data_IF_476121208058
#
_entry.id   IF_476121208058
#
_cell.length_a   1.000
_cell.length_b   1.000
_cell.length_c   1.000
_cell.angle_alpha   90.00
_cell.angle_beta   90.00
_cell.angle_gamma   90.00
#
_symmetry.space_group_name_H-M   'P 1'
#
loop_
_entity.id
_entity.type
_entity.pdbx_description
1 polymer ?
#
# COMPACT_ATOMS: atom_id res chain seq x y z
N UNK A 1 -2.61 23.05 -5.49
CA UNK A 1 -3.30 22.14 -5.96
C UNK A 1 -4.77 22.19 -5.15
N UNK A 2 -5.90 22.34 -5.85
CA UNK A 2 -7.34 22.61 -5.74
C UNK A 2 -7.50 21.29 -5.02
N UNK A 3 -7.99 21.22 -3.15
CA UNK A 3 -9.14 20.57 -2.19
C UNK A 3 -10.02 20.95 -3.17
N UNK A 4 -11.07 20.18 -3.08
CA UNK A 4 -12.28 20.63 -3.37
C UNK A 4 -13.48 19.77 -2.44
N UNK A 5 -14.12 20.62 -1.84
CA UNK A 5 -15.13 20.22 -0.69
C UNK A 5 -15.79 18.98 -1.10
N UNK A 6 -15.56 18.39 -2.32
CA UNK A 6 -16.52 17.43 -2.79
C UNK A 6 -15.58 16.07 -3.19
N UNK A 7 -16.52 14.87 -2.64
CA UNK A 7 -15.86 14.04 -3.28
C UNK A 7 -15.75 13.61 -5.06
N UNK A 8 -14.79 14.01 -5.27
CA UNK A 8 -14.49 13.46 -6.93
C UNK A 8 -14.61 11.36 -7.69
N UNK A 9 -15.57 11.61 -8.07
CA UNK A 9 -15.85 10.08 -8.50
C UNK A 9 -14.30 9.49 -8.77
N UNK A 10 -14.46 7.80 -8.47
CA UNK A 10 -12.97 7.18 -8.95
C UNK A 10 -12.77 7.17 -10.82
N UNK A 11 -14.25 7.17 -11.23
CA UNK A 11 -14.12 6.80 -12.76
C UNK A 11 -12.84 8.73 -13.00
N UNK A 12 -13.15 9.53 -12.76
CA UNK A 12 -12.34 10.76 -12.69
C UNK A 12 -10.69 10.62 -12.22
N UNK A 13 -10.51 10.27 -11.24
CA UNK A 13 -9.49 9.51 -10.14
C UNK A 13 -8.55 8.30 -11.05
N UNK A 14 -8.92 8.09 -11.79
CA UNK A 14 -8.00 6.88 -12.64
C UNK A 14 -8.22 6.66 -14.16
N UNK A 15 -6.97 6.55 -14.47
CA UNK A 15 -6.98 6.25 -16.08
C UNK A 15 -6.23 4.61 -16.05
N UNK A 16 -7.39 4.40 -17.01
CA UNK A 16 -6.99 2.74 -17.40
C UNK A 16 -5.97 2.83 -18.50
N UNK A 17 -4.56 2.64 -18.83
CA UNK A 17 -4.14 2.16 -19.41
C UNK A 17 -4.02 0.70 -20.22
N UNK A 18 -3.60 0.34 -21.40
CA UNK A 18 -3.72 -0.97 -22.25
C UNK A 18 -2.62 -1.64 -21.91
N UNK A 19 -2.79 -2.99 -21.96
CA UNK A 19 -1.96 -3.96 -20.58
C UNK A 19 -2.03 -4.25 -19.16
N UNK A 20 -3.16 -2.73 -18.36
CA UNK A 20 -3.83 -3.15 -17.42
C UNK A 20 -3.06 -2.43 -16.24
N UNK A 21 -2.50 -1.34 -16.99
CA UNK A 21 -1.40 -0.40 -15.46
C UNK A 21 -2.85 0.45 -15.41
N UNK A 22 -2.82 1.02 -14.19
CA UNK A 22 -3.38 1.98 -14.28
C UNK A 22 -2.86 2.97 -13.68
N UNK A 23 -3.14 4.39 -13.74
CA UNK A 23 -2.56 5.88 -13.19
C UNK A 23 -3.95 6.63 -12.65
N UNK A 24 -3.50 6.07 -10.91
CA UNK A 24 -5.07 6.87 -9.79
C UNK A 24 -4.07 8.03 -9.20
N UNK A 25 -5.60 9.37 -9.08
CA UNK A 25 -5.25 10.21 -8.21
C UNK A 25 -5.91 9.48 -6.84
N UNK A 26 -5.46 9.20 -5.63
CA UNK A 26 -5.62 8.93 -4.56
C UNK A 26 -6.28 9.31 -3.83
N UNK A 27 -6.02 10.65 -3.71
CA UNK A 27 -6.78 11.53 -2.96
C UNK A 27 -8.51 11.91 -2.90
N UNK A 28 -9.24 11.16 -1.96
CA UNK A 28 -10.83 11.41 -2.64
C UNK A 28 -11.33 12.91 -2.72
N UNK A 29 -10.75 13.98 -2.30
CA UNK A 29 -10.84 15.20 -2.33
C UNK A 29 -9.96 15.90 -3.42
N UNK A 30 -8.97 15.50 -4.21
CA UNK A 30 -8.16 16.39 -4.71
C UNK A 30 -8.56 16.36 -6.35
N UNK A 31 -8.90 16.74 -6.80
CA UNK A 31 -9.29 17.09 -8.19
C UNK A 31 -7.69 16.59 -9.17
N UNK A 32 -7.77 15.80 -10.10
CA UNK A 32 -6.50 15.28 -11.27
C UNK A 32 -5.95 16.95 -11.41
N UNK A 33 -6.22 17.84 -11.39
CA UNK A 33 -5.99 18.96 -12.14
C UNK A 33 -6.07 18.63 -14.16
N UNK A 34 -7.11 19.54 -14.61
CA UNK A 34 -7.06 19.31 -15.76
C UNK A 34 -6.61 21.05 -16.65
N UNK A 35 -5.95 21.82 -16.02
CA UNK A 35 -5.35 23.12 -16.38
C UNK A 35 -3.95 22.41 -16.69
N UNK A 36 -3.73 22.14 -18.81
CA UNK A 36 -2.94 21.63 -19.03
C UNK A 36 -1.93 23.17 -19.02
N UNK A 37 -2.03 23.88 -18.86
CA UNK A 37 -1.20 24.89 -19.21
C UNK A 37 -0.45 25.20 -17.60
N UNK A 38 -1.22 24.52 -16.35
CA UNK A 38 -0.47 24.95 -14.98
C UNK A 38 -0.60 23.67 -14.15
N UNK A 39 -0.91 22.42 -14.53
CA UNK A 39 -1.03 21.50 -13.74
C UNK A 39 0.13 20.52 -13.81
N UNK A 40 0.80 20.17 -12.89
CA UNK A 40 2.10 19.31 -12.95
C UNK A 40 2.12 17.94 -11.75
N UNK A 41 2.82 17.07 -12.10
CA UNK A 41 2.43 15.97 -11.66
C UNK A 41 3.23 15.00 -10.91
N UNK A 42 2.90 13.84 -9.93
CA UNK A 42 4.02 13.17 -9.60
C UNK A 42 3.47 12.02 -9.63
N UNK A 43 4.58 10.98 -10.14
CA UNK A 43 4.22 10.15 -10.20
C UNK A 43 4.60 8.83 -9.68
N UNK A 44 4.23 8.40 -8.74
CA UNK A 44 4.71 7.34 -7.69
C UNK A 44 4.67 6.08 -8.35
N UNK A 45 5.61 5.34 -8.35
CA UNK A 45 5.48 3.86 -8.98
C UNK A 45 5.98 2.82 -8.34
N UNK A 46 4.99 1.55 -8.19
CA UNK A 46 5.64 0.10 -8.25
C UNK A 46 6.82 -0.63 -8.73
N UNK A 47 7.25 -1.87 -8.44
CA UNK A 47 7.92 -2.32 -9.23
C UNK A 47 8.03 -2.44 -10.78
N UNK A 48 6.65 -3.11 -10.92
CA UNK A 48 6.14 -3.72 -12.39
C UNK A 48 5.77 -2.40 -13.37
N UNK A 49 5.65 -0.91 -12.88
CA UNK A 49 5.41 0.22 -13.71
C UNK A 49 7.05 0.97 -13.50
N UNK A 50 7.78 0.61 -12.98
CA UNK A 50 9.12 1.06 -13.29
C UNK A 50 9.77 0.42 -13.98
N UNK A 51 9.56 -1.04 -14.41
CA UNK A 51 10.13 -2.06 -15.38
C UNK A 51 9.67 -2.44 -16.52
N UNK A 52 8.03 -1.79 -16.66
CA UNK A 52 7.51 -2.05 -17.63
C UNK A 52 6.91 -0.60 -17.79
N UNK A 53 7.70 0.32 -18.65
CA UNK A 53 7.41 1.59 -18.29
C UNK A 53 6.67 1.85 -19.93
N UNK A 54 6.09 1.07 -20.90
CA UNK A 54 4.97 1.56 -21.97
C UNK A 54 3.65 2.19 -21.28
N UNK A 55 3.47 1.79 -20.41
CA UNK A 55 2.16 2.82 -20.01
C UNK A 55 2.48 4.33 -19.81
N UNK A 56 3.82 4.71 -19.94
CA UNK A 56 3.88 6.09 -20.44
C UNK A 56 4.06 7.05 -21.38
N UNK A 57 4.31 6.17 -22.81
CA UNK A 57 3.94 6.69 -23.42
C UNK A 57 2.35 6.73 -24.04
N UNK A 58 1.73 6.22 -23.44
CA UNK A 58 0.34 5.90 -23.59
C UNK A 58 -0.45 7.07 -22.99
N UNK A 59 0.00 7.66 -21.92
CA UNK A 59 -0.27 8.80 -21.25
C UNK A 59 -0.96 9.85 -22.06
N UNK A 60 -1.77 11.06 -21.79
CA UNK A 60 -2.20 12.20 -22.38
C UNK A 60 -0.65 12.81 -22.27
N UNK A 61 -0.24 14.07 -23.58
CA UNK A 61 0.68 14.49 -23.50
C UNK A 61 1.05 15.78 -22.26
N UNK A 62 0.03 16.03 -22.18
CA UNK A 62 -0.22 17.32 -21.06
C UNK A 62 0.42 16.71 -19.38
N UNK A 63 -0.08 14.99 -19.13
CA UNK A 63 0.57 14.57 -18.34
C UNK A 63 2.13 14.47 -18.02
N UNK A 64 2.28 13.80 -19.65
CA UNK A 64 3.38 13.20 -19.76
C UNK A 64 4.73 14.39 -19.56
N UNK A 65 4.76 15.57 -20.68
CA UNK A 65 5.66 16.64 -20.13
C UNK A 65 5.70 17.12 -19.46
N UNK A 66 4.77 17.14 -18.15
CA UNK A 66 4.43 17.99 -17.01
C UNK A 66 5.24 16.92 -15.55
N UNK A 67 5.10 15.57 -15.81
CA UNK A 67 5.33 14.66 -14.92
C UNK A 67 6.38 14.33 -14.30
N UNK A 68 7.02 14.24 -13.10
CA UNK A 68 8.18 14.17 -12.59
C UNK A 68 7.82 13.01 -11.86
N UNK A 69 8.93 11.51 -12.20
CA UNK A 69 8.88 10.15 -11.59
C UNK A 69 9.26 10.64 -10.54
N UNK A 70 9.15 9.36 -9.24
CA UNK A 70 9.18 9.08 -8.06
C UNK A 70 9.21 7.56 -8.13
N UNK A 71 10.14 7.06 -8.26
CA UNK A 71 10.35 5.31 -8.47
C UNK A 71 10.77 5.30 -6.67
N UNK A 72 11.17 6.00 -6.07
CA UNK A 72 11.17 5.75 -4.53
C UNK A 72 10.55 3.94 -3.87
N UNK A 73 9.32 3.99 -4.14
CA UNK A 73 8.69 2.68 -3.88
C UNK A 73 9.31 1.54 -4.53
N UNK A 74 9.28 1.26 -5.53
CA UNK A 74 9.71 0.41 -6.39
C UNK A 74 11.13 0.36 -5.65
N UNK A 75 12.27 1.17 -5.81
CA UNK A 75 13.39 0.90 -5.53
C UNK A 75 13.06 0.82 -4.16
N UNK A 76 12.75 0.68 -3.13
CA UNK A 76 13.24 0.26 -1.94
C UNK A 76 12.54 -1.01 -1.55
N UNK A 77 11.72 -2.09 -2.69
CA UNK A 77 10.97 -3.40 -2.87
C UNK A 77 11.99 -3.69 -3.33
N UNK A 78 12.76 -3.40 -4.62
CA UNK A 78 13.65 -4.12 -5.09
C UNK A 78 15.14 -4.23 -4.31
N UNK A 79 15.50 -3.42 -3.48
CA UNK A 79 16.16 -3.82 -2.31
C UNK A 79 16.13 -4.25 -1.07
N UNK A 80 14.57 -4.44 -0.64
CA UNK A 80 14.91 -5.18 0.27
C UNK A 80 14.21 -6.93 -0.17
N UNK A 81 13.76 -6.54 -1.20
CA UNK A 81 13.77 -8.36 -1.64
C UNK A 81 14.50 -8.59 -2.75
N UNK A 82 15.34 -8.16 -3.57
CA UNK A 82 16.01 -8.71 -4.59
C UNK A 82 17.79 -8.97 -4.28
N UNK A 83 18.15 -9.56 -3.96
CA UNK A 83 19.23 -9.85 -4.15
C UNK A 83 20.10 -9.68 -5.11
N UNK A 84 20.03 -10.07 -6.20
CA UNK A 84 20.67 -9.47 -7.85
C UNK A 84 20.55 -7.77 -7.47
N UNK A 85 19.56 -7.68 -7.07
CA UNK A 85 19.55 -5.96 -7.07
C UNK A 85 20.26 -5.65 -6.52
N UNK A 86 21.01 -5.82 -4.89
CA UNK A 86 22.07 -5.45 -4.26
C UNK A 86 23.14 -5.96 -4.71
N UNK A 87 23.26 -6.60 -5.41
CA UNK A 87 24.68 -7.33 -6.18
C UNK A 87 24.94 -5.70 -7.13
N UNK A 88 24.03 -5.28 -7.44
CA UNK A 88 24.63 -4.59 -8.49
C UNK A 88 24.06 -3.10 -8.92
N UNK A 89 23.53 -2.32 -7.50
CA UNK A 89 22.07 -1.63 -7.47
C UNK A 89 22.42 -0.52 -8.34
N UNK A 90 23.57 0.30 -8.57
CA UNK A 90 23.53 1.35 -9.58
C UNK A 90 23.15 1.30 -10.91
N UNK A 91 23.81 0.40 -11.52
CA UNK A 91 23.53 -0.07 -12.91
C UNK A 91 22.48 -0.59 -13.11
N UNK A 92 21.63 -1.19 -12.01
CA UNK A 92 20.08 -2.12 -12.60
C UNK A 92 19.21 -0.47 -11.87
N UNK A 93 19.48 0.53 -11.30
CA UNK A 93 18.57 1.70 -11.45
C UNK A 93 19.07 2.96 -12.31
N UNK A 94 20.13 2.86 -13.00
CA UNK A 94 20.54 3.41 -14.27
C UNK A 94 19.66 2.33 -15.84
N UNK A 95 19.74 1.27 -15.03
CA UNK A 95 19.15 0.44 -16.64
C UNK A 95 17.47 1.09 -16.66
N UNK A 96 17.20 0.96 -15.18
CA UNK A 96 15.46 0.93 -15.15
C UNK A 96 14.91 2.99 -15.05
N UNK A 97 15.80 3.74 -15.31
CA UNK A 97 15.61 4.80 -15.29
C UNK A 97 15.67 5.24 -16.98
N UNK A 98 16.62 4.81 -17.45
CA UNK A 98 17.26 4.38 -18.90
C UNK A 98 15.98 4.27 -20.04
N UNK A 99 15.18 3.51 -19.31
CA UNK A 99 13.44 2.98 -20.05
C UNK A 99 13.12 4.15 -20.00
N UNK A 100 12.55 4.86 -18.87
CA UNK A 100 11.49 6.00 -18.92
C UNK A 100 12.24 7.32 -19.77
N UNK A 101 13.67 7.09 -19.68
CA UNK A 101 14.94 8.70 -20.17
C UNK A 101 14.85 8.79 -21.65
N UNK A 102 14.40 7.49 -22.35
CA UNK A 102 14.09 7.36 -23.46
C UNK A 102 12.48 7.62 -24.50
N UNK A 103 11.79 7.82 -23.26
CA UNK A 103 10.56 8.00 -23.51
C UNK A 103 10.27 9.53 -23.25
N UNK A 104 11.19 10.47 -22.70
CA UNK A 104 11.95 11.57 -22.59
C UNK A 104 11.45 12.55 -21.30
N UNK A 105 11.72 11.39 -20.24
CA UNK A 105 12.07 11.35 -18.77
C UNK A 105 13.30 12.24 -18.59
N UNK A 106 13.33 13.29 -17.77
CA UNK A 106 15.18 13.62 -17.36
C UNK A 106 14.96 13.55 -15.73
N UNK A 107 16.24 12.63 -15.73
CA UNK A 107 16.58 12.23 -14.57
C UNK A 107 17.89 13.33 -14.39
N UNK A 108 18.10 13.67 -12.98
CA UNK A 108 19.18 14.57 -12.53
C UNK A 108 20.99 13.70 -12.58
N UNK A 109 21.71 14.45 -12.80
CA UNK A 109 23.00 13.81 -12.32
C UNK A 109 23.43 12.95 -11.48
N UNK A 110 24.17 11.37 -11.55
CA UNK A 110 24.13 10.77 -10.41
C UNK A 110 23.08 10.72 -9.40
N UNK A 111 21.40 10.36 -10.27
CA UNK A 111 20.57 10.20 -9.75
C UNK A 111 20.81 8.38 -9.39
N UNK A 112 21.43 7.95 -9.75
CA UNK A 112 20.93 6.47 -9.41
C UNK A 112 22.00 6.04 -8.33
N UNK A 113 23.14 6.91 -8.15
CA UNK A 113 24.40 6.79 -7.21
C UNK A 113 23.92 7.21 -5.55
N UNK A 114 22.67 8.13 -6.22
CA UNK A 114 21.96 9.18 -4.61
C UNK A 114 21.30 8.19 -4.42
N UNK A 115 20.66 7.36 -5.12
CA UNK A 115 18.91 6.78 -4.76
C UNK A 115 19.86 5.55 -3.71
N UNK A 116 21.30 4.89 -4.20
CA UNK A 116 21.65 3.33 -3.94
C UNK A 116 21.96 3.95 -2.01
N UNK A 117 22.89 5.41 -1.83
CA UNK A 117 22.86 5.76 -0.88
C UNK A 117 21.91 5.76 0.00
N UNK A 118 21.15 6.85 -0.42
CA UNK A 118 20.08 6.81 0.42
C UNK A 118 18.91 5.31 0.63
N UNK A 119 18.99 4.28 -0.09
CA UNK A 119 18.72 3.03 0.10
C UNK A 119 19.71 2.03 0.83
N UNK A 120 20.69 2.53 0.92
CA UNK A 120 22.03 1.99 2.05
C UNK A 120 21.57 1.87 3.17
N UNK A 121 21.79 3.54 3.48
CA UNK A 121 21.84 4.30 4.60
C UNK A 121 20.83 4.03 5.73
N UNK A 122 19.52 3.86 5.17
CA UNK A 122 18.06 3.91 5.41
C UNK A 122 17.98 2.16 5.60
N UNK A 123 18.54 1.56 4.82
CA UNK A 123 17.85 -0.35 5.13
C UNK A 123 16.98 -0.66 6.28
N UNK A 124 17.56 -0.34 7.27
CA UNK A 124 17.01 -0.75 8.87
C UNK A 124 15.94 -0.17 8.67
N UNK A 125 15.68 1.36 8.42
CA UNK A 125 14.34 1.93 8.74
C UNK A 125 13.24 1.72 7.42
N UNK A 126 13.65 1.46 6.12
CA UNK A 126 13.21 0.85 5.56
C UNK A 126 12.18 -0.62 5.81
N UNK A 127 13.08 -1.46 6.14
CA UNK A 127 12.71 -2.80 6.65
C UNK A 127 11.50 -2.55 7.84
N UNK A 128 11.76 -1.55 8.42
CA UNK A 128 10.75 -1.27 9.65
C UNK A 128 9.47 -0.69 9.54
N UNK A 129 9.63 0.20 8.25
CA UNK A 129 8.26 1.08 7.74
C UNK A 129 7.63 -0.35 7.05
N UNK A 130 8.15 -1.51 6.28
CA UNK A 130 7.50 -2.33 5.19
C UNK A 130 7.33 -3.14 5.95
N UNK A 131 7.80 -3.91 7.38
CA UNK A 131 7.11 -4.58 8.54
C UNK A 131 5.96 -4.26 9.51
N UNK A 132 5.67 -2.99 9.32
CA UNK A 132 4.32 -2.20 10.01
C UNK A 132 3.06 -3.24 9.67
N UNK A 133 2.85 -3.00 8.40
CA UNK A 133 1.86 -3.72 7.46
C UNK A 133 1.62 -4.94 7.87
N UNK A 134 2.78 -5.91 7.84
CA UNK A 134 2.91 -7.84 7.88
C UNK A 134 2.18 -8.00 8.64
N UNK A 135 1.64 -7.75 10.32
CA UNK A 135 0.90 -8.28 11.19
C UNK A 135 -0.52 -8.43 10.35
N UNK A 136 -0.92 -7.22 10.04
CA UNK A 136 -2.17 -6.76 9.33
C UNK A 136 -2.63 -8.36 7.90
N UNK A 137 -1.49 -8.00 7.16
CA UNK A 137 -1.62 -8.86 5.78
C UNK A 137 -1.85 -10.27 6.62
N UNK A 138 -1.06 -10.78 7.82
CA UNK A 138 -1.09 -12.22 8.41
C UNK A 138 -2.81 -12.36 8.81
N UNK A 139 -3.11 -11.33 9.38
CA UNK A 139 -4.33 -11.31 10.30
C UNK A 139 -5.30 -11.31 9.34
N UNK A 140 -5.32 -10.38 7.94
CA UNK A 140 -6.14 -10.72 7.17
C UNK A 140 -6.26 -12.07 6.19
N UNK A 141 -5.52 -12.72 5.84
CA UNK A 141 -4.92 -13.83 5.07
C UNK A 141 -5.72 -14.83 5.99
N UNK A 142 -5.34 -15.08 7.47
CA UNK A 142 -6.10 -16.29 8.56
C UNK A 142 -7.04 -16.38 8.75
N UNK A 143 -7.98 -14.89 9.15
CA UNK A 143 -8.85 -14.27 9.45
C UNK A 143 -10.26 -15.04 8.11
N UNK A 144 -9.59 -14.28 7.15
CA UNK A 144 -10.59 -14.73 5.96
C UNK A 144 -10.47 -16.28 5.22
N UNK A 145 -9.02 -16.86 5.52
CA UNK A 145 -9.15 -18.37 5.15
C UNK A 145 -9.94 -18.85 5.95
N UNK A 146 -10.42 -18.35 7.23
CA UNK A 146 -11.55 -19.28 7.91
C UNK A 146 -12.61 -20.04 7.28
N UNK A 147 -13.69 -21.06 7.83
CA UNK A 147 -14.96 -21.64 7.33
C UNK A 147 -15.57 -20.73 8.60
N UNK A 148 -15.92 -19.63 8.84
CA UNK A 148 -16.83 -19.06 9.88
C UNK A 148 -17.68 -18.29 8.83
N UNK A 149 -19.15 -18.33 9.60
CA UNK A 149 -19.55 -16.87 9.82
C UNK A 149 -18.91 -15.73 9.67
N UNK A 150 -19.41 -14.79 8.75
CA UNK A 150 -18.50 -13.58 8.51
C UNK A 150 -18.97 -13.09 9.71
N UNK A 151 -19.84 -12.87 10.52
CA UNK A 151 -20.20 -12.21 11.85
C UNK A 151 -19.03 -12.65 12.52
N UNK A 152 -19.14 -13.54 12.79
CA UNK A 152 -18.04 -14.49 14.09
C UNK A 152 -16.57 -13.94 13.91
N UNK A 153 -16.27 -13.84 12.49
CA UNK A 153 -14.82 -13.27 11.66
C UNK A 153 -14.51 -11.58 12.09
N UNK A 154 -16.16 -10.98 11.96
CA UNK A 154 -16.11 -9.48 12.13
C UNK A 154 -16.09 -9.55 13.86
N UNK A 155 -16.53 -10.27 14.60
CA UNK A 155 -16.18 -10.04 16.31
C UNK A 155 -14.38 -10.88 16.56
N UNK A 156 -14.28 -11.47 16.17
CA UNK A 156 -12.62 -11.80 16.52
C UNK A 156 -12.21 -10.56 16.02
N UNK A 157 -11.98 -10.02 14.71
CA UNK A 157 -11.26 -8.63 14.10
C UNK A 157 -11.64 -7.82 15.38
N UNK A 158 -12.90 -7.75 15.87
CA UNK A 158 -12.85 -6.20 16.96
C UNK A 158 -12.35 -6.79 18.25
N UNK A 159 -12.16 -7.97 18.67
CA UNK A 159 -11.65 -8.66 19.65
C UNK A 159 -9.73 -7.86 19.56
N UNK A 160 -9.58 -8.07 18.51
CA UNK A 160 -8.19 -8.12 18.47
C UNK A 160 -7.84 -6.34 18.11
N UNK A 161 -8.87 -5.42 17.54
CA UNK A 161 -8.80 -4.27 17.53
C UNK A 161 -8.86 -3.43 18.98
N UNK A 162 -9.41 -4.29 19.34
CA UNK A 162 -9.50 -3.95 21.23
C UNK A 162 -8.36 -3.87 22.25
N UNK A 163 -7.61 -4.56 21.59
CA UNK A 163 -6.28 -4.78 22.25
C UNK A 163 -5.33 -3.64 22.36
N UNK A 164 -4.19 -3.81 23.10
CA UNK A 164 -3.26 -2.63 23.20
C UNK A 164 -2.38 -2.12 21.66
N UNK A 165 -2.57 -2.28 20.84
CA UNK A 165 -1.83 -2.08 19.44
C UNK A 165 -2.02 -1.25 18.83
N UNK A 166 -0.96 -0.92 17.96
CA UNK A 166 -0.62 0.30 16.95
C UNK A 166 -1.84 -0.31 16.05
N UNK A 167 -2.55 0.94 15.67
CA UNK A 167 -4.08 0.72 15.08
C UNK A 167 -3.46 1.28 13.90
N UNK A 168 -3.87 0.29 12.21
CA UNK A 168 -4.13 0.93 10.83
C UNK A 168 -5.47 0.76 10.60
N UNK A 169 -6.34 2.15 10.54
CA UNK A 169 -7.63 2.47 10.20
C UNK A 169 -8.21 1.81 9.67
N UNK A 170 -7.08 2.01 8.19
CA UNK A 170 -7.16 1.38 6.07
C UNK A 170 -7.31 0.16 6.57
N UNK A 171 -6.15 -0.92 7.16
CA UNK A 171 -6.08 -1.83 7.11
C UNK A 171 -7.03 -3.02 7.55
N UNK A 172 -7.70 -2.56 8.98
CA UNK A 172 -9.12 -2.67 9.91
C UNK A 172 -10.12 -2.80 9.01
N UNK A 173 -10.55 -1.79 8.41
CA UNK A 173 -11.23 -1.07 7.27
C UNK A 173 -11.20 -2.53 6.07
N UNK A 174 -10.53 -2.59 4.63
CA UNK A 174 -9.98 -3.88 4.47
C UNK A 174 -10.00 -5.07 4.62
N UNK A 175 -10.08 -5.34 6.14
CA UNK A 175 -10.02 -6.87 6.46
C UNK A 175 -11.63 -6.87 6.50
N UNK A 176 -12.10 -6.00 7.80
CA UNK A 176 -13.67 -5.92 7.60
C UNK A 176 -14.94 -5.89 6.48
N UNK A 177 -13.84 -5.30 5.26
CA UNK A 177 -14.73 -5.43 3.97
C UNK A 177 -14.28 -6.68 3.04
N UNK A 178 -13.21 -7.19 3.15
CA UNK A 178 -13.08 -8.61 2.50
C UNK A 178 -13.71 -9.54 3.03
N UNK A 179 -13.92 -8.99 4.53
CA UNK A 179 -14.98 -10.52 5.34
C UNK A 179 -16.48 -10.38 4.97
N UNK A 180 -16.88 -9.15 4.54
CA UNK A 180 -17.99 -9.13 4.18
C UNK A 180 -18.74 -9.57 2.73
N UNK A 181 -17.26 -9.15 1.66
CA UNK A 181 -17.65 -9.53 0.86
C UNK A 181 -17.26 -10.97 0.38
N UNK A 182 -16.03 -11.16 1.18
CA UNK A 182 -16.17 -13.22 1.02
C UNK A 182 -17.57 -13.85 1.51
N UNK A 183 -18.93 -12.96 2.19
CA UNK A 183 -20.26 -13.84 2.28
C UNK A 183 -20.89 -13.21 0.71
N UNK A 184 -20.51 -12.73 0.30
CA UNK A 184 -21.32 -12.27 -1.32
C UNK A 184 -20.53 -12.25 -2.06
N UNK A 185 -19.71 -13.15 -2.39
CA UNK A 185 -19.13 -13.79 -3.33
C UNK A 185 -19.22 -13.46 -5.05
N UNK A 186 -20.61 -12.66 -5.13
CA UNK A 186 -21.37 -12.48 -6.46
C UNK A 186 -21.40 -10.65 -6.79
N UNK A 187 -20.84 -10.13 -5.34
CA UNK A 187 -20.94 -8.64 -5.60
C UNK A 187 -19.86 -8.03 -6.52
N UNK A 188 -20.29 -7.30 -7.48
CA UNK A 188 -19.78 -6.49 -8.11
C UNK A 188 -19.46 -4.83 -7.71
N UNK A 189 -18.61 -4.39 -7.82
CA UNK A 189 -18.76 -2.53 -7.45
C UNK A 189 -19.46 -2.35 -9.20
N UNK A 190 -19.83 -1.08 -8.90
CA UNK A 190 -20.44 -0.55 -10.32
C UNK A 190 -19.40 -0.41 -11.41
N UNK A 191 -19.80 -1.33 -12.52
CA UNK A 191 -19.16 -1.19 -13.81
C UNK A 191 -18.25 -2.04 -13.94
N UNK A 192 -17.86 -2.87 -12.89
CA UNK A 192 -16.53 -4.23 -12.39
C UNK A 192 -16.82 -4.93 -12.92
N UNK A 193 -16.10 -5.58 -14.20
CA UNK A 193 -16.26 -6.69 -14.81
C UNK A 193 -16.35 -8.47 -13.89
N UNK A 194 -15.35 -8.09 -12.92
CA UNK A 194 -15.18 -8.94 -11.47
C UNK A 194 -16.09 -8.70 -10.20
N UNK A 195 -16.10 -10.14 -9.34
CA UNK A 195 -16.78 -9.62 -8.24
C UNK A 195 -15.59 -8.88 -7.25
N UNK A 196 -15.69 -8.17 -6.63
CA UNK A 196 -15.54 -7.05 -5.45
C UNK A 196 -13.95 -8.36 -4.81
N UNK A 197 -14.48 -9.46 -4.49
CA UNK A 197 -13.73 -10.31 -2.83
C UNK A 197 -12.84 -10.93 -4.12
N UNK A 198 -12.80 -10.97 -5.61
CA UNK A 198 -11.81 -11.96 -6.17
C UNK A 198 -10.74 -11.27 -6.57
N UNK A 199 -10.55 -9.93 -6.34
CA UNK A 199 -9.72 -8.99 -6.02
C UNK A 199 -8.74 -9.33 -4.69
N UNK A 200 -9.51 -9.42 -3.55
CA UNK A 200 -8.52 -9.74 -2.40
C UNK A 200 -8.44 -10.83 -2.66
N UNK A 201 -9.22 -12.01 -2.74
CA UNK A 201 -8.58 -13.49 -2.87
C UNK A 201 -7.16 -13.50 -3.59
N UNK A 202 -7.11 -12.90 -5.06
CA UNK A 202 -6.44 -13.41 -5.86
C UNK A 202 -4.95 -12.70 -4.71
N UNK A 203 -5.26 -11.63 -4.86
CA UNK A 203 -4.07 -11.14 -3.61
C UNK A 203 -3.35 -11.85 -2.47
N UNK A 204 -4.20 -12.46 -2.20
CA UNK A 204 -4.31 -13.18 -0.64
C UNK A 204 -3.80 -14.42 -0.98
N UNK A 205 -3.85 -14.86 -2.31
CA UNK A 205 -2.99 -16.15 -2.91
C UNK A 205 -1.63 -16.36 -2.95
N UNK A 206 -1.44 -17.30 -2.35
CA UNK A 206 0.19 -18.11 -2.46
C UNK A 206 0.50 -18.26 -4.30
N UNK A 207 1.99 -17.66 -4.29
CA UNK A 207 2.18 -17.76 -5.70
C UNK A 207 3.60 -19.11 -5.64
N UNK A 208 3.47 -20.04 -5.30
CA UNK A 208 4.43 -21.28 -5.54
C UNK A 208 5.03 -20.71 -6.79
N UNK A 209 6.61 -20.42 -6.66
CA UNK A 209 7.28 -20.62 -7.97
C UNK A 209 7.76 -19.33 -8.53
N UNK A 210 6.80 -18.30 -7.81
CA UNK A 210 7.27 -16.74 -8.07
C UNK A 210 7.90 -15.95 -7.17
N UNK A 211 8.12 -15.69 -6.82
CA UNK A 211 8.99 -14.10 -5.92
C UNK A 211 9.64 -15.21 -4.66
N UNK A 212 9.85 -16.07 -5.00
CA UNK A 212 10.20 -17.13 -3.20
C UNK A 212 9.53 -17.71 -2.54
N UNK A 213 7.91 -17.10 -3.18
CA UNK A 213 6.10 -17.85 -2.49
C UNK A 213 6.49 -18.96 -2.03
N UNK A 214 5.68 -19.97 -0.84
CA UNK A 214 5.28 -21.17 -1.02
C UNK A 214 4.06 -21.11 -0.82
N UNK A 215 3.26 -22.32 -0.16
CA UNK A 215 1.94 -22.35 -0.45
C UNK A 215 1.46 -22.07 1.14
N UNK A 216 2.65 -21.19 2.14
CA UNK A 216 1.76 -20.92 3.59
C UNK A 216 2.80 -19.36 3.77
N UNK A 217 2.03 -18.82 4.04
CA UNK A 217 2.60 -17.53 4.69
C UNK A 217 4.21 -17.25 5.30
N UNK A 218 5.21 -17.56 4.32
CA UNK A 218 6.86 -17.35 4.74
C UNK A 218 6.94 -15.48 4.30
N UNK A 219 8.60 -14.77 4.89
CA UNK A 219 9.02 -14.40 4.83
C UNK A 219 8.94 -13.44 3.17
N UNK A 220 9.01 -14.04 2.14
CA UNK A 220 8.93 -13.31 0.74
C UNK A 220 6.86 -13.08 0.43
N UNK A 221 5.98 -13.64 1.00
CA UNK A 221 4.84 -13.58 0.88
C UNK A 221 4.55 -12.25 1.95
N UNK A 222 4.63 -12.70 2.83
CA UNK A 222 4.12 -11.33 3.83
C UNK A 222 4.75 -9.95 3.12
N UNK A 223 5.95 -9.83 2.76
CA UNK A 223 6.88 -8.59 2.82
C UNK A 223 6.28 -8.50 0.97
N UNK A 224 6.12 -9.27 0.14
CA UNK A 224 5.53 -8.69 -1.05
C UNK A 224 4.01 -8.13 -1.02
N UNK A 225 3.26 -8.59 0.01
CA UNK A 225 1.82 -7.94 0.24
C UNK A 225 1.98 -6.64 1.19
N UNK A 226 2.68 -6.56 1.98
CA UNK A 226 3.02 -5.62 2.65
C UNK A 226 3.66 -4.02 1.54
N UNK A 227 4.51 -4.51 0.43
CA UNK A 227 5.04 -3.55 -0.16
C UNK A 227 3.64 -2.97 -0.84
N UNK A 228 2.90 -4.44 -1.75
CA UNK A 228 1.76 -3.87 -2.60
C UNK A 228 0.95 -2.79 -1.93
N UNK A 229 0.43 -3.20 -0.45
CA UNK A 229 -0.36 -2.19 -0.04
C UNK A 229 0.68 -0.82 0.74
N UNK A 230 1.66 -0.95 0.99
CA UNK A 230 2.27 0.27 1.06
C UNK A 230 2.66 1.26 0.44
N UNK A 231 2.28 1.13 -0.58
CA UNK A 231 2.06 2.34 -1.87
C UNK A 231 0.61 3.01 -1.96
N UNK A 232 -0.23 2.20 -1.49
CA UNK A 232 -1.81 2.56 -1.25
C UNK A 232 -1.90 3.79 0.20
N UNK A 233 -0.91 3.10 0.83
CA UNK A 233 -0.53 4.16 2.23
C UNK A 233 0.57 4.97 2.22
N UNK A 234 1.38 5.00 1.66
CA UNK A 234 2.74 5.70 1.98
C UNK A 234 2.75 7.28 1.53
N UNK A 235 1.43 7.53 0.10
CA UNK A 235 1.47 9.28 0.35
C UNK A 235 0.64 9.55 1.34
N UNK A 236 -0.45 9.36 1.65
CA UNK A 236 -0.62 10.06 3.48
C UNK A 236 0.04 10.06 4.23
N UNK A 237 1.18 8.95 4.87
CA UNK A 237 2.16 9.19 5.63
C UNK A 237 3.49 9.50 5.08
N UNK A 238 3.53 10.20 3.67
CA UNK A 238 5.02 11.06 3.35
C UNK A 238 4.11 12.61 4.03
N UNK A 239 2.54 12.72 3.44
CA UNK A 239 2.53 14.11 3.89
C UNK A 239 1.81 14.26 5.19
N UNK A 240 1.79 13.30 6.47
CA UNK A 240 1.64 13.57 8.00
C UNK A 240 3.12 13.76 8.37
N UNK A 241 4.25 13.41 7.61
CA UNK A 241 5.31 13.71 7.77
C UNK A 241 5.69 14.70 7.20
N UNK A 242 5.11 15.60 6.55
CA UNK A 242 5.71 16.51 5.96
C UNK A 242 6.05 17.03 4.69
N UNK A 243 6.22 15.62 4.28
CA UNK A 243 6.69 15.42 2.44
C UNK A 243 5.54 16.58 2.05
N UNK A 244 6.28 17.33 0.95
CA UNK A 244 5.68 18.46 -0.10
C UNK A 244 5.80 17.55 -1.22
N UNK A 245 4.73 17.44 -2.08
CA UNK A 245 4.66 16.88 -3.14
C UNK A 245 5.68 18.09 -4.39
N UNK A 246 5.75 17.69 -5.20
CA UNK A 246 6.44 18.16 -6.46
C UNK A 246 4.89 18.47 -7.71
N UNK A 247 4.16 17.47 -7.63
CA UNK A 247 3.04 18.26 -8.34
C UNK A 247 1.77 17.60 -7.41
N UNK A 248 0.70 17.10 -8.26
CA UNK A 248 -0.46 16.34 -8.07
C UNK A 248 0.08 14.80 -8.14
N UNK A 249 -0.19 14.17 -6.51
CA UNK A 249 0.59 12.95 -6.58
C UNK A 249 -0.43 11.74 -7.68
N UNK A 250 -0.42 11.03 -7.97
CA UNK A 250 -0.57 9.98 -8.79
C UNK A 250 0.04 8.96 -8.71
N UNK A 251 -0.77 7.18 -8.14
CA UNK A 251 0.24 6.45 -8.33
C UNK A 251 -0.17 5.32 -9.83
N UNK A 252 0.78 4.65 -9.99
CA UNK A 252 0.95 4.17 -11.22
C UNK A 252 1.08 2.50 -10.77
N UNK A 253 0.24 1.34 -11.26
CA UNK A 253 0.48 0.60 -10.64
C UNK A 253 -0.66 -0.43 -11.66
N UNK A 254 0.22 -2.08 -11.63
CA UNK A 254 -0.44 -3.03 -12.13
C UNK A 254 -1.83 -3.89 -11.49
N UNK A 255 -1.33 -3.28 -9.97
CA UNK A 255 -1.90 -4.28 -9.05
C UNK A 255 -3.51 -4.06 -8.75
N UNK A 256 -4.10 -4.96 -9.39
CA UNK A 256 -5.66 -4.94 -9.31
C UNK A 256 -6.40 -4.71 -7.90
N UNK A 257 -5.71 -5.47 -6.98
CA UNK A 257 -6.44 -4.86 -5.95
C UNK A 257 -6.36 -3.71 -5.61
N UNK A 258 -5.30 -2.92 -5.46
CA UNK A 258 -4.79 -1.78 -5.36
C UNK A 258 -6.25 -0.53 -6.05
N UNK A 259 -6.62 -0.90 -7.94
CA UNK A 259 -6.68 -0.13 -8.56
C UNK A 259 -8.15 -0.69 -9.17
N UNK A 260 -8.75 -1.63 -8.11
CA UNK A 260 -10.19 -2.19 -8.70
C UNK A 260 -10.69 -2.29 -7.27
N UNK A 261 -10.03 -2.37 -6.21
CA UNK A 261 -10.97 -2.56 -5.14
C UNK A 261 -9.92 -1.44 -4.05
N UNK A 262 -9.36 -1.55 -3.64
CA UNK A 262 -8.62 -0.22 -2.13
C UNK A 262 -8.62 1.00 -2.69
N UNK A 263 -8.48 1.39 -3.69
CA UNK A 263 -8.26 2.74 -4.05
C UNK A 263 -9.49 3.43 -4.31
N UNK A 264 -10.12 2.48 -4.78
CA UNK A 264 -11.75 2.93 -5.77
C UNK A 264 -13.13 3.14 -3.85
N UNK A 265 -12.57 2.03 -3.16
CA UNK A 265 -13.66 2.36 -1.96
C UNK A 265 -13.23 2.26 -0.87
N UNK A 266 -11.93 2.92 -0.48
CA UNK A 266 -10.92 2.85 0.66
C UNK A 266 -9.97 4.12 0.50
N UNK A 267 -10.54 4.91 -0.40
CA UNK A 267 -9.17 5.86 -0.80
C UNK A 267 -8.92 7.14 0.49
N UNK A 268 -7.79 7.34 0.28
CA UNK A 268 -7.22 8.44 1.24
C UNK A 268 -8.10 10.05 1.10
N UNK A 269 -7.88 10.77 2.37
CA UNK A 269 -8.87 12.16 2.46
C UNK A 269 -7.50 12.87 2.41
N UNK A 270 -7.34 13.91 1.65
CA UNK A 270 -6.73 14.81 1.83
C UNK A 270 -6.98 16.14 2.76
N UNK A 271 -6.04 16.24 3.98
CA UNK A 271 -6.35 17.37 5.36
C UNK A 271 -5.30 17.99 5.06
N UNK A 272 -5.95 19.19 5.44
CA UNK A 272 -4.81 20.67 5.37
C UNK A 272 -4.19 20.09 6.69
N UNK A 273 -4.43 19.83 7.72
CA UNK A 273 -3.72 19.84 9.13
C UNK A 273 -2.54 18.10 9.17
N UNK A 274 -2.82 18.01 7.91
CA UNK A 274 -1.34 16.18 7.30
C UNK A 274 -2.14 15.30 8.33
N UNK A 275 -2.92 14.83 8.88
CA UNK A 275 -3.50 13.83 9.80
C UNK A 275 -3.83 13.30 8.40
N UNK A 276 -3.01 11.74 8.35
CA UNK A 276 -3.48 10.60 7.85
C UNK A 276 -5.06 10.04 7.87
N UNK A 277 -5.78 10.10 6.91
CA UNK A 277 -7.32 10.01 7.06
C UNK A 277 -8.02 8.74 5.94
N UNK A 278 -9.05 8.46 5.94
CA UNK A 278 -9.36 7.67 4.73
C UNK A 278 -11.15 7.51 4.69
N UNK A 279 -11.52 7.66 3.72
CA UNK A 279 -12.69 7.22 3.69
C UNK A 279 -13.45 5.93 3.43
N UNK A 280 -14.40 5.27 3.46
CA UNK A 280 -15.48 3.71 2.87
C UNK A 280 -16.45 4.57 1.76
N UNK A 281 -16.82 4.24 0.51
CA UNK A 281 -17.26 4.94 -0.25
C UNK A 281 -18.42 3.62 -0.68
N UNK A 282 -19.49 3.92 -0.92
CA UNK A 282 -20.58 2.87 -1.21
C UNK A 282 -20.38 2.92 -2.51
N UNK A 283 -19.68 3.35 -3.13
CA UNK A 283 -19.60 2.74 -4.83
C UNK A 283 -20.10 1.47 -4.94
N UNK A 284 -21.20 0.85 -5.09
CA UNK A 284 -21.12 -0.36 -5.79
C UNK A 284 -21.40 -1.27 -4.76
N UNK A 285 -21.40 -0.96 -2.98
CA UNK A 285 -21.71 -1.70 -1.96
C UNK A 285 -23.12 -1.39 -1.60
N UNK A 286 -23.56 -2.43 -0.82
CA UNK A 286 -24.94 -2.31 -0.06
C UNK A 286 -24.48 -1.37 1.10
N UNK A 287 -25.68 -0.66 1.48
CA UNK A 287 -25.45 0.55 2.76
C UNK A 287 -24.80 -0.32 4.19
N UNK A 288 -26.10 -1.32 3.78
CA UNK A 288 -25.50 -2.09 5.16
C UNK A 288 -24.44 -2.35 5.57
N UNK A 289 -23.42 -3.17 4.39
CA UNK A 289 -22.14 -3.78 4.18
C UNK A 289 -21.46 -2.26 4.82
N UNK A 290 -21.50 -1.39 4.23
CA UNK A 290 -20.99 -0.08 4.66
C UNK A 290 -20.86 0.06 6.22
N UNK A 291 -21.98 0.73 6.63
CA UNK A 291 -22.52 0.51 7.77
C UNK A 291 -21.60 -0.60 8.85
N UNK A 292 -21.59 -1.25 8.68
CA UNK A 292 -20.87 -2.59 9.70
C UNK A 292 -19.78 -2.49 9.47
N UNK A 293 -18.85 -2.35 8.03
CA UNK A 293 -17.36 -1.76 8.11
C UNK A 293 -16.98 -0.65 9.08
N UNK A 294 -17.59 0.09 8.58
CA UNK A 294 -17.63 1.32 9.65
C UNK A 294 -18.11 1.21 11.00
N UNK A 295 -18.83 0.86 11.40
CA UNK A 295 -18.80 0.07 13.05
C UNK A 295 -17.63 -0.39 13.15
N UNK A 296 -16.87 -1.43 12.43
CA UNK A 296 -15.60 -1.99 13.05
C UNK A 296 -14.58 -1.22 13.67
N UNK A 297 -14.84 -0.18 12.06
CA UNK A 297 -13.40 0.70 12.12
C UNK A 297 -13.68 1.79 13.26
N UNK A 298 -14.54 2.37 13.60
CA UNK A 298 -15.11 3.05 14.40
C UNK A 298 -15.28 2.51 15.90
N UNK A 299 -15.29 1.73 15.70
CA UNK A 299 -15.33 0.67 17.91
C UNK A 299 -13.87 0.84 18.20
N UNK A 300 -12.59 1.23 17.06
CA UNK A 300 -11.59 1.55 17.41
C UNK A 300 -10.97 3.17 18.19
N UNK A 301 -10.97 2.60 19.60
CA UNK A 301 -10.86 3.81 20.92
C UNK A 301 -9.50 4.76 20.43
N UNK A 302 -9.58 5.98 20.29
CA UNK A 302 -8.64 6.84 19.95
C UNK A 302 -7.19 6.91 21.18
N UNK A 303 -6.23 6.84 20.67
CA UNK A 303 -4.93 6.64 21.87
C UNK A 303 -3.97 8.18 21.79
N UNK A 304 -3.74 8.44 22.63
CA UNK A 304 -2.78 9.38 22.64
C UNK A 304 -1.37 8.87 22.21
N UNK A 305 -0.15 9.68 21.85
CA UNK A 305 0.78 9.33 21.38
C UNK A 305 1.42 8.47 22.21
N UNK A 306 2.50 7.22 22.10
CA UNK A 306 3.11 6.28 22.91
C UNK A 306 4.36 6.55 23.43
N UNK A 307 4.37 6.10 24.68
CA UNK A 307 6.06 6.44 24.97
C UNK A 307 6.89 5.54 24.39
N UNK A 308 8.33 5.28 24.32
CA UNK A 308 9.15 4.28 23.30
C UNK A 308 8.62 2.65 23.86
N UNK A 309 8.84 2.46 25.10
CA UNK A 309 8.45 1.63 25.66
C UNK A 309 7.22 0.74 25.42
N UNK A 310 6.25 1.70 24.97
CA UNK A 310 4.76 1.51 24.73
C UNK A 310 4.60 0.95 23.77
N UNK A 311 5.81 1.90 22.89
CA UNK A 311 5.12 1.45 21.38
C UNK A 311 5.73 -0.16 20.70
N UNK A 312 7.23 -0.57 21.60
CA UNK A 312 7.56 -2.09 21.86
C UNK A 312 6.33 -2.36 22.11
N UNK A 313 5.86 -2.69 22.97
CA UNK A 313 4.99 -3.52 23.90
C UNK A 313 4.05 -3.63 22.79
N UNK A 314 3.55 -2.50 22.47
CA UNK A 314 1.99 -2.55 21.39
C UNK A 314 2.60 -3.06 19.73
N UNK A 315 3.85 -3.22 19.69
CA UNK A 315 3.97 -3.69 18.12
C UNK A 315 4.24 -5.22 18.39
N UNK A 316 4.97 -5.82 19.46
CA UNK A 316 5.20 -7.11 20.31
C UNK A 316 3.71 -7.82 20.24
N UNK A 317 2.87 -7.50 20.59
CA UNK A 317 1.66 -7.42 21.20
C UNK A 317 0.70 -7.59 19.63
N UNK A 318 0.99 -7.08 18.76
CA UNK A 318 0.84 -6.42 17.59
C UNK A 318 0.78 -8.06 16.57
N UNK A 319 2.32 -8.74 16.57
CA UNK A 319 2.81 -9.58 15.75
C UNK A 319 2.45 -10.56 16.41
N UNK A 320 2.18 -10.67 18.06
CA UNK A 320 1.75 -12.00 18.68
C UNK A 320 0.18 -12.07 18.25
N UNK A 321 -0.46 -11.14 18.08
CA UNK A 321 -1.95 -11.35 17.84
C UNK A 321 -2.06 -11.98 16.52
N UNK A 322 -1.21 -11.36 15.47
CA UNK A 322 -0.97 -12.00 14.38
C UNK A 322 -0.64 -14.01 13.93
N UNK A 323 0.06 -13.97 14.99
CA UNK A 323 0.85 -15.58 15.36
C UNK A 323 -0.47 -16.43 15.80
N UNK A 324 -1.00 -15.92 16.95
CA UNK A 324 -2.26 -16.06 17.10
C UNK A 324 -3.40 -16.58 16.26
N UNK A 325 -3.77 -16.23 15.19
CA UNK A 325 -4.53 -15.90 14.30
C UNK A 325 -3.96 -17.78 13.20
N UNK A 326 -2.26 -17.40 12.92
CA UNK A 326 -1.99 -18.66 12.29
C UNK A 326 -1.83 -19.52 12.92
N UNK A 327 -2.72 -20.68 12.13
CA UNK A 327 -2.79 -22.61 12.44
C UNK A 327 -0.78 -23.20 12.56
N UNK A 328 -0.47 -23.17 11.02
CA UNK A 328 0.92 -23.64 10.80
C UNK A 328 1.94 -22.73 11.97
N UNK A 329 2.84 -23.53 12.05
CA UNK A 329 4.15 -23.31 13.36
C UNK A 329 5.26 -22.60 12.14
N UNK A 330 4.90 -22.61 10.98
CA UNK A 330 6.18 -22.14 9.89
C UNK A 330 5.56 -20.69 9.68
N UNK A 331 4.34 -20.24 9.94
CA UNK A 331 3.64 -19.35 9.29
C UNK A 331 4.26 -18.64 10.38
N UNK A 332 4.29 -18.68 11.88
CA UNK A 332 4.40 -17.99 13.47
C UNK A 332 5.90 -17.91 13.12
N UNK A 333 7.05 -18.53 12.94
CA UNK A 333 8.17 -18.56 12.92
C UNK A 333 8.83 -17.63 11.75
N UNK A 334 7.99 -17.84 10.46
CA UNK A 334 8.13 -16.02 9.22
C UNK A 334 7.55 -14.75 10.26
N UNK A 335 6.47 -15.01 11.18
CA UNK A 335 6.43 -13.34 11.66
C UNK A 335 7.54 -13.48 13.14
N UNK A 336 7.87 -13.81 13.27
CA UNK A 336 9.18 -13.76 14.40
C UNK A 336 10.13 -13.14 13.34
N UNK A 337 10.74 -13.80 12.29
CA UNK A 337 11.75 -13.42 11.89
C UNK A 337 11.46 -11.86 10.63
N UNK A 338 10.45 -11.38 10.70
CA UNK A 338 9.78 -10.20 10.06
C UNK A 338 10.33 -9.55 11.46
N UNK A 339 9.66 -10.12 12.94
CA UNK A 339 9.74 -9.04 14.08
C UNK A 339 10.92 -8.95 14.37
N UNK A 340 12.06 -9.65 14.05
CA UNK A 340 13.42 -9.73 14.68
C UNK A 340 14.39 -9.22 13.85
N UNK A 341 14.36 -9.53 12.34
CA UNK A 341 15.04 -9.15 11.43
C UNK A 341 14.72 -8.10 10.53
N UNK A 342 13.56 -7.38 10.62
CA UNK A 342 12.77 -6.12 9.93
C UNK A 342 12.50 -5.17 10.36
N UNK A 343 11.68 -5.53 11.54
CA UNK A 343 11.28 -4.42 12.67
C UNK A 343 11.96 -4.24 13.54
N UNK A 344 12.60 -4.79 14.17
CA UNK A 344 13.58 -4.34 15.79
C UNK A 344 15.00 -3.41 15.08
N UNK A 345 15.66 -4.09 13.94
CA UNK A 345 16.48 -3.57 14.05
C UNK A 345 16.84 -1.64 13.31
N UNK A 346 15.50 -1.42 12.89
CA UNK A 346 14.82 -0.30 12.41
C UNK A 346 14.67 1.04 13.24
N UNK A 347 14.07 0.12 14.54
CA UNK A 347 13.30 0.91 16.10
C UNK A 347 14.47 2.13 16.62
N UNK A 348 13.96 2.94 16.77
CA UNK A 348 14.65 4.14 16.86
C UNK A 348 15.49 5.08 16.59
N UNK A 349 15.88 4.53 15.09
CA UNK A 349 16.77 4.78 14.16
C UNK A 349 15.88 5.99 13.40
N UNK A 350 16.42 7.06 12.74
CA UNK A 350 15.65 7.95 11.88
C UNK A 350 16.57 8.47 10.21
N UNK A 351 15.60 8.32 9.44
CA UNK A 351 16.07 8.44 7.97
C UNK A 351 17.16 9.15 8.01
N UNK A 352 18.44 8.75 7.31
CA UNK A 352 19.92 9.69 6.89
C UNK A 352 19.78 9.97 5.69
N UNK A 353 19.47 11.56 5.46
CA UNK A 353 19.13 11.84 4.11
C UNK A 353 20.38 12.29 3.40
N UNK A 354 21.84 12.00 4.36
CA UNK A 354 23.30 12.61 3.82
C UNK A 354 23.94 11.74 2.33
#
# INVERSE_FOLDING_TARGET
MHIVNTIVPYAERCIFIEGGTAVIWPFLNVAKGTDKDTSCYELFLDTNALTNVQWYAQLPEYIRTRSVINPWFALQEQWLSNPQFRASPTNRIEAMIQKLAKLGMRFREQYAQQQVRLLRNNAAVLSRHCSLVVPYVAMMKSLLAQQLPAEQVLQRLEHIVQQDIPRSGPLITLTALGTLLKAQQSLKLTDDPQPAFSYLESFLAFQPGWKDETDYMNVPYLRNRAFDLNLWLTLPVLRQHGYRFEGIPAIVTRDRVLHRLILRVIPPIWRENLIMDFSLLEEGLPRSLCERVMAISNSVQVRGEPTHEQHVARISTLFGLAKACCADERERDALDQMFLQWWRPGFGKQIDFS
#
